data_IF_403837470699
#
_entry.id   IF_403837470699
#
_cell.length_a   1.000
_cell.length_b   1.000
_cell.length_c   1.000
_cell.angle_alpha   90.00
_cell.angle_beta   90.00
_cell.angle_gamma   90.00
#
_symmetry.space_group_name_H-M   'P 1'
#
loop_
_entity.id
_entity.type
_entity.pdbx_description
1 polymer ?
#
# COMPACT_ATOMS: atom_id res chain seq x y z
N UNK A 1 -15.04 20.68 -1.85
CA UNK A 1 -13.95 21.34 -1.36
C UNK A 1 -14.56 21.43 0.29
N UNK A 2 -15.38 21.64 0.29
CA UNK A 2 -15.91 22.34 1.79
C UNK A 2 -16.01 20.94 2.88
N UNK A 3 -16.51 19.66 2.27
CA UNK A 3 -16.12 18.65 3.19
C UNK A 3 -14.68 18.31 3.55
N UNK A 4 -14.02 18.21 2.72
CA UNK A 4 -12.58 18.11 2.73
C UNK A 4 -11.88 18.72 3.94
N UNK A 5 -11.87 19.91 4.09
CA UNK A 5 -11.49 21.05 4.96
C UNK A 5 -12.37 20.59 6.30
N UNK A 6 -13.11 20.46 6.44
CA UNK A 6 -14.77 19.66 7.52
C UNK A 6 -13.65 18.97 8.43
N UNK A 7 -13.25 17.41 7.07
CA UNK A 7 -12.57 16.16 7.82
C UNK A 7 -11.27 16.81 8.18
N UNK A 8 -10.61 17.52 7.68
CA UNK A 8 -9.13 17.63 8.30
C UNK A 8 -9.36 18.76 9.54
N UNK A 9 -9.97 19.25 9.80
CA UNK A 9 -9.71 20.13 10.94
C UNK A 9 -10.06 18.96 12.57
N UNK A 10 -10.91 18.23 12.04
CA UNK A 10 -10.89 16.91 13.00
C UNK A 10 -9.79 15.97 12.87
N UNK A 11 -8.99 15.39 12.07
CA UNK A 11 -7.91 14.95 11.30
C UNK A 11 -6.73 15.73 12.39
N UNK A 12 -6.75 16.77 12.57
CA UNK A 12 -5.54 17.80 13.30
C UNK A 12 -5.87 17.26 14.40
N UNK A 13 -7.25 17.93 15.28
CA UNK A 13 -7.12 17.62 16.88
C UNK A 13 -7.26 16.01 16.54
N UNK A 14 -7.56 15.24 16.09
CA UNK A 14 -6.84 13.66 16.71
C UNK A 14 -5.43 13.73 16.58
N UNK A 15 -4.75 13.98 15.50
CA UNK A 15 -3.34 14.22 15.41
C UNK A 15 -2.59 15.00 17.19
N UNK A 16 -3.08 15.77 17.22
CA UNK A 16 -3.06 16.28 18.29
C UNK A 16 -3.09 15.67 19.47
N UNK A 17 -4.08 14.89 19.72
CA UNK A 17 -4.64 14.13 20.79
C UNK A 17 -3.65 13.25 21.03
N UNK A 18 -3.42 12.41 19.97
CA UNK A 18 -2.41 11.10 20.03
C UNK A 18 -0.61 11.47 20.08
N UNK A 19 -0.46 12.82 20.09
CA UNK A 19 0.87 13.45 20.48
C UNK A 19 0.75 13.71 21.40
N UNK A 20 -0.10 14.43 22.17
CA UNK A 20 -0.43 15.26 23.71
C UNK A 20 0.05 13.79 24.68
N UNK A 21 -0.96 12.20 24.17
CA UNK A 21 -0.94 11.05 24.79
C UNK A 21 0.41 10.57 24.71
N UNK A 22 1.09 10.50 23.65
CA UNK A 22 2.70 9.71 23.68
C UNK A 22 3.39 10.75 24.21
N UNK A 23 3.71 11.94 23.96
CA UNK A 23 4.68 13.14 25.04
C UNK A 23 4.84 13.36 26.21
N UNK A 24 3.27 13.07 26.46
CA UNK A 24 3.24 12.63 28.07
C UNK A 24 3.72 11.72 28.40
N UNK A 25 3.13 10.38 27.81
CA UNK A 25 4.02 8.92 28.30
C UNK A 25 5.12 9.09 28.54
N UNK A 26 5.83 10.05 27.24
CA UNK A 26 7.66 9.10 27.33
C UNK A 26 8.14 10.94 27.89
N UNK A 27 7.72 11.29 28.59
CA UNK A 27 8.28 13.15 29.52
C UNK A 27 8.80 13.30 28.11
N UNK A 28 8.44 13.51 27.36
CA UNK A 28 8.96 14.54 25.77
C UNK A 28 8.24 15.79 25.64
N UNK A 29 9.04 16.80 25.81
CA UNK A 29 8.06 18.22 25.56
C UNK A 29 7.55 18.19 24.10
N UNK A 30 7.68 17.50 23.06
CA UNK A 30 7.30 17.14 21.85
C UNK A 30 7.78 16.19 20.77
N UNK A 31 7.03 16.40 19.74
CA UNK A 31 8.17 15.22 18.09
C UNK A 31 8.39 16.76 17.43
N UNK A 32 9.64 16.65 16.43
CA UNK A 32 9.99 16.97 15.53
C UNK A 32 10.25 16.31 14.35
N UNK A 33 9.36 16.38 13.37
CA UNK A 33 8.68 15.23 12.25
C UNK A 33 9.68 15.88 10.88
N UNK A 34 10.76 15.33 10.30
CA UNK A 34 11.62 15.76 9.75
C UNK A 34 10.62 15.66 7.84
N UNK A 35 10.35 15.99 6.57
CA UNK A 35 10.47 15.68 5.78
C UNK A 35 11.00 14.96 4.87
N UNK A 36 12.29 14.68 4.86
CA UNK A 36 13.46 14.55 4.62
C UNK A 36 14.41 14.99 3.64
N UNK A 37 14.96 14.49 2.85
CA UNK A 37 15.80 15.11 1.96
C UNK A 37 16.16 14.19 0.26
N UNK A 38 16.45 15.21 -0.83
CA UNK A 38 16.89 14.44 -1.64
C UNK A 38 18.35 13.20 -1.66
N UNK A 39 18.03 12.33 -2.06
CA UNK A 39 19.41 11.39 -2.05
C UNK A 39 20.15 11.42 -2.97
N UNK A 40 21.03 11.76 -3.03
CA UNK A 40 21.71 12.13 -4.62
C UNK A 40 22.39 10.90 -4.97
N UNK A 41 22.74 10.72 -6.38
CA UNK A 41 23.09 9.27 -6.69
C UNK A 41 24.69 9.48 -6.64
N UNK A 42 24.85 8.38 -6.80
CA UNK A 42 26.92 7.76 -6.48
C UNK A 42 27.46 8.91 -7.40
N UNK A 43 28.30 9.70 -7.19
CA UNK A 43 29.46 10.30 -8.01
C UNK A 43 28.66 11.01 -8.61
N UNK A 44 27.31 11.81 -8.78
CA UNK A 44 26.62 12.36 -9.91
C UNK A 44 26.02 13.78 -8.82
N UNK A 45 25.51 14.67 -9.71
CA UNK A 45 25.10 16.00 -9.42
C UNK A 45 22.81 15.58 -9.44
N UNK A 46 22.45 14.70 -10.06
CA UNK A 46 21.33 14.53 -10.24
C UNK A 46 21.13 13.73 -8.56
N UNK A 47 19.68 13.84 -8.08
CA UNK A 47 19.19 13.13 -7.15
C UNK A 47 18.35 12.22 -7.60
N UNK A 48 18.01 11.42 -6.72
CA UNK A 48 16.79 10.17 -6.95
C UNK A 48 15.60 11.31 -6.60
N UNK A 49 14.53 10.67 -7.15
CA UNK A 49 12.92 11.17 -6.77
C UNK A 49 12.84 10.75 -5.54
N UNK A 50 12.64 12.08 -4.81
CA UNK A 50 11.91 12.43 -3.38
C UNK A 50 11.22 11.40 -3.10
N UNK A 51 10.73 11.26 -2.04
CA UNK A 51 9.65 10.28 -1.17
C UNK A 51 9.95 11.46 0.65
N UNK A 52 9.20 11.56 0.52
CA UNK A 52 8.52 12.46 2.04
C UNK A 52 8.56 11.25 2.94
N UNK A 53 8.98 11.06 4.09
CA UNK A 53 8.50 10.69 5.23
C UNK A 53 7.27 10.25 5.76
N UNK A 54 6.85 9.24 5.88
CA UNK A 54 5.17 9.11 6.09
C UNK A 54 5.19 9.81 7.07
N UNK A 55 5.51 9.96 8.17
CA UNK A 55 5.31 10.65 9.68
C UNK A 55 4.93 12.09 9.15
N UNK A 56 5.84 12.34 8.38
CA UNK A 56 5.50 14.04 7.67
C UNK A 56 4.25 13.98 7.09
N UNK A 57 4.04 13.15 5.87
CA UNK A 57 2.80 13.50 4.99
C UNK A 57 1.85 13.09 5.83
N UNK A 58 1.65 12.17 7.21
CA UNK A 58 0.53 11.90 7.72
C UNK A 58 -0.39 13.28 8.41
N UNK A 59 0.37 14.35 8.25
CA UNK A 59 -0.02 15.72 8.88
C UNK A 59 -0.67 16.51 7.75
N UNK A 60 -0.11 16.51 6.73
CA UNK A 60 -0.57 17.56 5.52
C UNK A 60 0.09 17.02 4.42
N UNK A 61 -1.09 17.44 2.93
CA UNK A 61 -0.78 17.24 1.75
C UNK A 61 0.76 17.81 0.93
N UNK A 62 1.74 17.48 1.86
CA UNK A 62 3.20 18.20 0.98
C UNK A 62 4.14 17.09 1.10
N UNK A 63 4.25 16.63 -0.44
CA UNK A 63 4.63 15.31 -0.61
C UNK A 63 5.96 15.61 -1.33
N UNK A 64 6.12 16.64 -2.06
CA UNK A 64 7.28 17.11 -3.26
C UNK A 64 8.36 18.05 -2.70
N UNK A 65 8.24 18.78 -1.51
CA UNK A 65 9.45 19.55 -0.67
C UNK A 65 9.81 18.88 0.37
N UNK A 66 10.78 18.66 -0.18
CA UNK A 66 12.54 18.04 0.75
C UNK A 66 12.14 19.35 2.27
N UNK A 67 13.66 19.11 3.24
CA UNK A 67 13.80 19.82 3.89
C UNK A 67 12.76 20.73 4.95
N UNK A 68 11.74 20.22 5.12
CA UNK A 68 10.21 20.51 5.67
C UNK A 68 9.96 19.80 6.93
N UNK A 69 9.94 20.63 8.18
CA UNK A 69 9.41 20.40 9.16
C UNK A 69 8.60 20.61 9.91
N UNK A 70 7.99 19.92 10.34
CA UNK A 70 6.55 19.95 11.98
C UNK A 70 7.12 19.70 12.96
N UNK A 71 6.62 20.88 14.09
CA UNK A 71 7.16 20.77 15.45
C UNK A 71 6.05 20.80 16.05
N UNK A 72 5.70 19.82 16.91
CA UNK A 72 4.26 19.26 17.41
C UNK A 72 4.09 19.06 18.23
N UNK A 73 3.60 19.49 19.76
CA UNK A 73 3.36 18.77 21.00
C UNK A 73 1.45 18.44 21.17
N UNK A 74 0.87 18.30 20.80
CA UNK A 74 -0.03 18.01 21.26
C UNK A 74 -1.14 18.84 21.49
N UNK A 75 -0.58 20.20 21.87
CA UNK A 75 -1.21 21.27 23.04
C UNK A 75 -1.82 22.50 21.70
N UNK A 76 -0.38 23.30 21.42
CA UNK A 76 -0.20 23.92 20.58
C UNK A 76 -0.64 23.77 19.31
N UNK A 77 -0.69 24.81 18.53
CA UNK A 77 -1.18 24.74 17.04
C UNK A 77 0.13 24.07 16.06
N UNK A 78 0.29 23.20 15.86
CA UNK A 78 1.74 22.46 15.05
C UNK A 78 2.08 23.77 13.83
N UNK A 79 3.33 23.91 14.38
CA UNK A 79 4.73 24.85 13.37
C UNK A 79 4.92 23.73 12.55
N UNK A 80 4.89 24.20 11.46
CA UNK A 80 5.40 23.52 10.01
C UNK A 80 6.59 24.76 9.29
N UNK A 81 7.63 24.31 9.03
CA UNK A 81 9.02 24.77 8.86
C UNK A 81 8.88 24.62 7.50
N UNK A 82 8.78 25.31 6.69
CA UNK A 82 7.98 25.49 5.21
C UNK A 82 9.45 25.75 4.23
N UNK A 83 10.18 24.57 3.49
CA UNK A 83 11.29 25.23 3.16
C UNK A 83 11.00 26.11 1.66
N UNK A 84 11.68 26.67 0.91
CA UNK A 84 10.99 28.16 0.31
C UNK A 84 12.39 28.66 -0.20
N UNK A 85 13.31 27.71 -0.87
CA UNK A 85 14.84 28.41 -1.08
C UNK A 85 13.95 30.04 -1.88
N UNK A 86 15.67 30.97 -1.80
CA UNK A 86 15.28 31.75 -3.12
C UNK A 86 16.31 31.40 -4.25
N UNK A 87 15.78 31.18 -5.29
CA UNK A 87 16.90 30.19 -6.31
C UNK A 87 16.13 30.67 -7.67
N UNK A 88 17.03 30.72 -8.44
CA UNK A 88 16.03 30.90 -10.02
C UNK A 88 16.93 30.05 -10.89
N UNK A 89 17.28 28.86 -10.39
CA UNK A 89 17.30 27.43 -10.88
C UNK A 89 16.39 26.61 -10.59
N UNK A 90 15.84 26.66 -10.12
CA UNK A 90 14.39 25.64 -9.39
C UNK A 90 13.10 27.13 -9.02
N UNK A 91 11.89 26.13 -10.18
CA UNK A 91 10.82 27.14 -9.63
C UNK A 91 10.23 26.53 -8.29
N UNK A 92 10.69 27.38 -7.15
CA UNK A 92 9.88 27.54 -5.41
C UNK A 92 8.70 27.71 -5.79
N UNK A 93 8.00 26.73 -5.20
CA UNK A 93 6.57 26.58 -4.57
C UNK A 93 6.59 27.86 -3.44
N UNK A 94 5.22 28.57 -3.67
CA UNK A 94 4.75 29.35 -2.36
C UNK A 94 4.26 28.12 -1.81
N UNK A 95 4.05 28.74 -0.20
CA UNK A 95 3.12 28.08 0.34
C UNK A 95 1.29 28.10 0.11
N UNK A 96 1.02 26.82 -0.05
CA UNK A 96 -0.38 26.87 -0.96
C UNK A 96 -1.43 27.57 -0.38
N UNK A 97 -1.91 28.12 -0.70
CA UNK A 97 -3.55 28.73 -0.51
C UNK A 97 -4.78 27.55 -0.47
N UNK A 98 -4.43 26.68 0.39
CA UNK A 98 -5.18 25.26 0.70
C UNK A 98 -6.14 25.24 2.09
N UNK A 99 -6.72 24.52 1.93
CA UNK A 99 -7.98 23.71 3.16
C UNK A 99 -6.72 23.99 4.66
N UNK A 100 -6.21 22.89 4.19
CA UNK A 100 -4.38 22.56 5.47
C UNK A 100 -3.76 23.67 5.63
N UNK A 101 -3.74 24.86 5.39
CA UNK A 101 -2.29 26.13 5.39
C UNK A 101 -3.00 26.69 7.20
N UNK A 102 -4.19 27.11 7.34
CA UNK A 102 -4.63 27.64 8.48
C UNK A 102 -4.49 26.99 9.92
N UNK A 103 -4.00 24.91 9.66
CA UNK A 103 -4.07 24.36 10.77
C UNK A 103 -2.98 24.91 11.25
N UNK A 104 -1.11 25.23 10.53
CA UNK A 104 -0.41 26.00 11.14
C UNK A 104 0.22 26.77 11.42
N UNK A 105 0.88 27.20 12.37
CA UNK A 105 2.17 28.34 12.25
C UNK A 105 2.92 28.18 11.12
N UNK A 106 3.45 29.04 10.34
CA UNK A 106 3.79 28.86 9.05
C UNK A 106 5.07 29.38 9.45
N UNK A 107 6.80 28.80 9.25
CA UNK A 107 7.60 29.50 8.84
C UNK A 107 8.51 29.18 8.00
N UNK A 108 9.14 30.34 7.19
CA UNK A 108 10.12 30.14 5.47
C UNK A 108 10.93 29.41 6.19
N UNK A 109 11.39 28.43 5.49
CA UNK A 109 12.96 28.34 5.75
C UNK A 109 13.79 28.63 3.86
N UNK A 110 14.38 29.47 4.51
CA UNK A 110 15.00 29.72 2.91
C UNK A 110 16.42 29.15 2.39
N UNK A 111 17.11 28.87 3.12
CA UNK A 111 18.31 27.32 3.51
C UNK A 111 18.03 26.70 4.33
N UNK A 112 18.58 25.28 3.93
CA UNK A 112 18.21 24.42 4.64
C UNK A 112 19.03 24.22 5.69
N UNK A 113 20.28 24.26 5.87
CA UNK A 113 21.38 25.06 7.03
C UNK A 113 20.86 25.85 8.28
N UNK A 114 19.90 26.60 7.82
CA UNK A 114 19.24 27.63 8.56
C UNK A 114 18.00 27.09 9.51
N UNK A 115 17.95 25.92 10.01
CA UNK A 115 16.64 25.33 10.34
C UNK A 115 16.63 25.40 11.91
N UNK A 116 18.38 24.94 12.63
CA UNK A 116 18.38 25.61 13.59
C UNK A 116 18.13 26.46 14.51
N UNK A 117 17.75 27.69 13.47
CA UNK A 117 17.24 29.22 13.62
C UNK A 117 15.94 29.17 14.60
N UNK A 118 15.09 27.88 13.87
CA UNK A 118 13.43 27.82 14.07
C UNK A 118 13.11 26.96 14.74
N UNK A 119 13.85 25.70 15.47
CA UNK A 119 13.41 24.60 16.12
C UNK A 119 13.27 25.22 17.96
N UNK A 120 12.72 24.41 18.60
CA UNK A 120 12.93 24.57 19.94
C UNK A 120 14.61 24.66 20.79
N UNK A 121 14.40 25.66 21.46
CA UNK A 121 15.77 26.26 21.98
C UNK A 121 16.56 24.71 22.86
N UNK A 122 15.33 23.71 23.72
CA UNK A 122 15.90 22.34 24.39
C UNK A 122 15.19 21.43 23.43
N UNK A 123 15.74 21.26 22.87
CA UNK A 123 15.78 20.36 21.75
C UNK A 123 16.29 18.59 21.95
N UNK A 124 17.00 18.46 22.70
CA UNK A 124 16.95 17.19 23.86
C UNK A 124 16.24 16.58 24.37
N UNK A 125 15.39 17.54 24.51
CA UNK A 125 14.00 16.99 25.34
C UNK A 125 13.11 16.44 24.06
N UNK A 126 12.59 16.79 22.95
CA UNK A 126 12.21 16.86 21.60
C UNK A 126 12.39 14.79 21.10
N UNK A 127 11.71 14.05 20.58
CA UNK A 127 11.72 13.58 19.43
C UNK A 127 12.11 13.88 18.24
N UNK A 128 13.09 13.37 17.48
CA UNK A 128 13.11 13.34 16.54
C UNK A 128 12.68 12.64 15.49
N UNK A 129 11.70 12.42 14.42
CA UNK A 129 11.04 11.86 13.55
C UNK A 129 11.37 11.50 12.36
N UNK A 130 12.14 10.94 11.59
CA UNK A 130 13.18 11.13 10.34
C UNK A 130 14.21 10.30 10.30
N UNK A 131 14.78 9.81 8.66
CA UNK A 131 15.37 9.32 8.37
C UNK A 131 17.09 9.60 8.42
N UNK A 132 17.47 10.86 8.78
CA UNK A 132 18.77 11.79 8.55
C UNK A 132 19.09 11.49 10.28
N UNK A 133 19.71 10.52 10.54
CA UNK A 133 20.20 10.48 11.92
C UNK A 133 20.87 11.70 12.28
N UNK A 134 22.28 11.62 11.33
CA UNK A 134 23.20 12.35 11.38
C UNK A 134 23.33 13.50 11.17
N UNK A 135 21.96 14.50 10.37
CA UNK A 135 21.61 15.90 10.69
C UNK A 135 20.63 16.25 12.00
N UNK A 136 19.88 14.96 12.49
CA UNK A 136 19.59 15.37 13.58
C UNK A 136 20.38 14.89 14.57
N UNK A 137 21.76 14.47 14.47
CA UNK A 137 22.72 14.45 16.00
C UNK A 137 23.09 16.12 16.10
N UNK A 138 23.94 16.33 14.48
CA UNK A 138 24.36 17.72 14.17
C UNK A 138 23.30 18.84 15.39
N UNK A 139 22.02 18.63 14.90
CA UNK A 139 20.75 19.71 15.64
C UNK A 139 20.87 19.12 17.20
N UNK A 140 21.62 17.97 17.42
CA UNK A 140 21.76 18.10 18.55
C UNK A 140 20.39 17.20 19.78
N UNK A 141 19.58 16.31 19.00
CA UNK A 141 18.36 15.89 19.71
C UNK A 141 19.29 14.40 20.14
N UNK A 142 18.50 14.31 21.31
CA UNK A 142 19.18 12.42 21.60
C UNK A 142 18.01 11.45 21.71
N UNK A 143 16.89 11.79 21.46
CA UNK A 143 15.66 11.15 21.29
C UNK A 143 15.70 11.02 19.67
N UNK A 144 16.26 9.83 18.87
CA UNK A 144 15.72 9.73 17.41
C UNK A 144 15.27 8.29 17.31
N UNK A 145 13.87 8.58 16.45
CA UNK A 145 13.19 7.46 15.79
C UNK A 145 12.35 6.44 17.03
N UNK A 146 12.46 6.84 18.71
CA UNK A 146 12.14 6.20 19.68
C UNK A 146 11.08 5.28 19.66
N UNK A 147 11.18 3.82 19.78
CA UNK A 147 10.28 2.70 19.61
C UNK A 147 9.38 2.49 20.33
N UNK A 148 9.07 3.33 21.28
CA UNK A 148 7.75 3.72 22.01
C UNK A 148 6.57 5.07 21.26
N UNK A 149 7.16 5.81 21.03
CA UNK A 149 6.99 6.84 19.71
C UNK A 149 6.26 6.17 18.43
N UNK A 150 7.52 5.42 17.88
CA UNK A 150 7.11 4.97 16.58
C UNK A 150 5.73 3.54 16.49
N UNK A 151 6.36 2.88 17.78
CA UNK A 151 5.05 1.82 17.74
C UNK A 151 3.56 2.39 18.14
N UNK A 152 3.64 3.46 19.05
CA UNK A 152 2.63 3.92 19.35
C UNK A 152 1.65 4.29 17.96
N UNK A 153 2.63 5.50 17.43
CA UNK A 153 2.01 6.28 16.22
C UNK A 153 1.56 5.26 15.20
N UNK A 154 2.32 4.29 14.65
CA UNK A 154 2.00 3.21 14.24
C UNK A 154 0.98 2.54 14.18
N UNK A 155 0.49 2.01 15.78
CA UNK A 155 -0.81 1.88 16.60
C UNK A 155 -1.66 2.10 15.77
N UNK A 156 -1.71 3.69 15.76
CA UNK A 156 -2.71 4.21 15.66
C UNK A 156 -3.54 4.72 14.27
N UNK A 157 -2.38 4.42 13.39
CA UNK A 157 -2.32 4.97 11.94
C UNK A 157 -3.06 3.90 11.33
N UNK A 158 -3.42 2.33 12.40
CA UNK A 158 -4.11 1.45 11.46
C UNK A 158 -5.44 2.09 11.49
N UNK A 159 -6.25 2.86 12.30
CA UNK A 159 -7.94 3.34 12.52
C UNK A 159 -7.54 4.81 11.74
N UNK A 160 -8.34 4.94 10.60
CA UNK A 160 -8.07 5.81 9.71
C UNK A 160 -9.41 6.70 10.25
N UNK A 161 -8.90 8.38 10.31
CA UNK A 161 -10.15 9.57 10.40
C UNK A 161 -11.12 9.82 8.94
N UNK A 162 -12.15 10.21 9.24
CA UNK A 162 -12.84 10.67 7.85
C UNK A 162 -11.94 11.40 6.47
N UNK A 163 -11.18 12.73 6.81
CA UNK A 163 -10.17 13.02 5.98
C UNK A 163 -9.21 12.07 5.11
N UNK A 164 -8.70 11.27 6.18
CA UNK A 164 -7.94 10.04 5.83
C UNK A 164 -8.71 8.83 4.44
N UNK A 165 -9.76 8.39 4.89
CA UNK A 165 -10.66 7.55 4.57
C UNK A 165 -11.45 8.51 2.82
N UNK A 166 -12.08 9.57 3.22
CA UNK A 166 -12.19 10.28 1.90
C UNK A 166 -10.75 10.25 1.05
N UNK A 167 -9.61 10.97 1.56
CA UNK A 167 -8.28 10.48 0.25
C UNK A 167 -8.64 8.95 -0.67
N UNK A 168 -8.48 8.34 0.52
CA UNK A 168 -8.26 6.97 0.05
C UNK A 168 -9.52 6.58 -1.05
N UNK A 169 -10.68 6.87 -0.76
CA UNK A 169 -11.52 6.85 -1.88
C UNK A 169 -11.38 7.67 -2.96
N UNK A 170 -10.51 9.09 -3.08
CA UNK A 170 -10.24 9.92 -4.20
C UNK A 170 -8.93 8.30 -5.06
N UNK A 171 -8.36 8.46 -4.25
CA UNK A 171 -7.07 7.65 -4.94
C UNK A 171 -7.50 6.02 -5.60
N UNK A 172 -8.85 5.66 -4.89
CA UNK A 172 -9.39 4.20 -5.17
C UNK A 172 -10.30 4.72 -7.24
N UNK A 173 -10.97 6.29 -6.80
CA UNK A 173 -11.14 6.66 -8.21
C UNK A 173 -10.57 6.94 -8.58
N UNK A 174 -9.20 7.60 -8.88
CA UNK A 174 -8.55 7.75 -9.67
C UNK A 174 -7.86 7.01 -10.41
N UNK A 175 -7.43 5.39 -9.64
CA UNK A 175 -7.13 4.45 -10.39
C UNK A 175 -7.79 3.32 -10.88
N UNK A 176 -9.06 3.61 -10.41
CA UNK A 176 -10.05 2.97 -10.97
C UNK A 176 -10.22 3.61 -12.76
N UNK A 177 -10.04 4.81 -13.08
CA UNK A 177 -10.11 5.11 -14.40
C UNK A 177 -8.95 4.74 -14.91
N UNK A 178 -7.56 4.18 -14.23
CA UNK A 178 -5.94 3.96 -14.46
C UNK A 178 -6.62 2.74 -15.42
N UNK A 179 -7.45 1.33 -14.57
CA UNK A 179 -7.37 0.93 -14.15
C UNK A 179 -8.14 0.48 -15.76
N UNK A 180 -9.13 1.13 -16.14
CA UNK A 180 -10.83 0.76 -17.30
C UNK A 180 -9.62 1.28 -18.64
N UNK A 181 -8.66 2.06 -18.78
CA UNK A 181 -7.70 2.74 -19.70
C UNK A 181 -6.92 1.71 -20.43
N UNK A 182 -6.30 0.95 -19.31
CA UNK A 182 -5.15 -0.67 -19.07
C UNK A 182 -5.85 -1.58 -19.90
N UNK A 183 -7.27 -1.79 -18.96
CA UNK A 183 -7.93 -2.80 -19.70
C UNK A 183 -8.47 -2.62 -21.62
N UNK A 184 -8.84 -1.60 -21.82
CA UNK A 184 -9.27 -1.08 -22.86
C UNK A 184 -7.78 -1.09 -24.22
N UNK A 185 -6.74 -1.02 -23.58
CA UNK A 185 -5.33 -0.83 -24.03
C UNK A 185 -4.68 -2.49 -24.18
N UNK A 186 -4.96 -3.10 -23.45
CA UNK A 186 -4.69 -4.57 -23.40
C UNK A 186 -5.94 -5.57 -24.32
N UNK A 187 -6.99 -5.15 -24.94
CA UNK A 187 -8.25 -6.00 -25.58
C UNK A 187 -7.68 -5.11 -26.79
N UNK A 188 -7.41 -3.97 -27.28
CA UNK A 188 -7.05 -3.14 -28.34
C UNK A 188 -5.49 -3.58 -29.19
N UNK A 189 -5.17 -4.54 -28.23
CA UNK A 189 -3.23 -4.93 -28.83
C UNK A 189 -1.83 -4.16 -28.44
N UNK A 190 -2.22 -3.39 -27.23
CA UNK A 190 -1.16 -2.44 -26.88
C UNK A 190 -0.10 -3.91 -25.61
N UNK A 191 1.13 -3.33 -25.64
CA UNK A 191 2.08 -3.94 -25.40
C UNK A 191 2.10 -3.92 -24.02
N UNK A 192 2.88 -4.14 -22.73
CA UNK A 192 2.81 -3.95 -21.52
C UNK A 192 3.46 -2.46 -21.62
N UNK A 193 4.19 -1.90 -22.41
CA UNK A 193 4.56 -0.36 -22.27
C UNK A 193 3.61 0.52 -22.59
N UNK A 194 2.79 0.09 -23.72
CA UNK A 194 1.96 1.04 -24.15
C UNK A 194 0.82 0.82 -23.26
N UNK A 195 0.34 -0.69 -22.40
CA UNK A 195 -1.01 -0.33 -21.36
C UNK A 195 -0.33 0.44 -20.26
N UNK A 196 0.61 0.50 -20.06
CA UNK A 196 1.43 0.61 -18.46
C UNK A 196 1.26 2.75 -18.93
N UNK A 197 1.64 3.12 -20.19
CA UNK A 197 1.76 4.75 -20.95
C UNK A 197 -0.24 4.69 -20.76
N UNK A 198 -0.77 3.81 -21.24
CA UNK A 198 -2.10 4.63 -21.25
C UNK A 198 -2.84 4.94 -19.27
N UNK A 199 -2.66 3.85 -18.63
CA UNK A 199 -2.56 3.94 -17.06
C UNK A 199 -2.32 5.32 -16.70
N UNK A 200 -0.76 5.92 -16.86
CA UNK A 200 -0.34 6.58 -16.46
C UNK A 200 -0.89 8.12 -16.49
N UNK A 201 -1.32 8.02 -18.21
CA UNK A 201 -2.09 9.02 -18.44
C UNK A 201 -3.09 9.44 -17.99
N UNK A 202 -4.41 8.52 -17.81
CA UNK A 202 -5.41 8.35 -16.87
C UNK A 202 -5.49 8.78 -15.79
N UNK A 203 -4.81 8.03 -15.69
CA UNK A 203 -4.61 8.50 -13.76
C UNK A 203 -4.15 10.10 -13.51
N UNK A 204 -3.44 10.96 -14.81
CA UNK A 204 -2.79 12.20 -14.62
C UNK A 204 -1.62 12.28 -13.22
N UNK A 205 -0.83 10.52 -13.47
CA UNK A 205 0.31 10.72 -12.74
C UNK A 205 1.57 10.28 -12.98
N UNK A 206 2.86 10.85 -13.19
CA UNK A 206 4.05 10.10 -13.53
C UNK A 206 4.52 8.85 -13.24
N UNK A 207 5.21 8.03 -13.21
CA UNK A 207 5.81 6.33 -12.58
C UNK A 207 6.49 6.64 -11.43
N UNK A 208 6.92 8.25 -11.11
CA UNK A 208 7.47 8.64 -9.33
C UNK A 208 6.08 8.93 -8.30
N UNK A 209 5.51 9.10 -8.93
CA UNK A 209 3.90 9.48 -8.78
C UNK A 209 2.93 8.47 -7.98
N UNK A 210 3.27 7.60 -8.76
CA UNK A 210 1.95 6.46 -8.48
C UNK A 210 2.74 5.86 -7.28
N UNK A 211 1.63 5.01 -5.96
CA UNK A 211 2.15 4.39 -5.02
C UNK A 211 3.31 3.71 -4.90
N UNK A 212 3.64 2.67 -5.84
CA UNK A 212 4.27 1.71 -6.10
C UNK A 212 4.71 1.41 -7.76
N UNK A 213 5.49 0.69 -8.00
CA UNK A 213 6.00 0.81 -9.35
C UNK A 213 5.05 -0.41 -9.38
N UNK A 214 3.97 -0.09 -11.32
CA UNK A 214 2.70 -0.92 -11.28
C UNK A 214 3.30 -1.94 -12.09
N UNK A 215 2.84 -3.30 -11.66
CA UNK A 215 2.68 -4.59 -12.58
C UNK A 215 2.01 -4.70 -13.33
N UNK A 216 2.13 -4.68 -14.97
CA UNK A 216 2.00 -4.74 -15.93
C UNK A 216 2.40 -5.81 -16.71
N UNK A 217 1.09 -7.09 -16.35
CA UNK A 217 1.70 -8.37 -17.38
C UNK A 217 1.11 -9.07 -18.12
N UNK A 218 1.59 -9.46 -19.67
CA UNK A 218 1.13 -10.24 -20.46
C UNK A 218 1.33 -11.70 -20.70
N UNK A 219 0.11 -12.74 -20.04
CA UNK A 219 0.48 -13.87 -20.72
C UNK A 219 1.37 -14.83 -18.94
N UNK A 220 2.48 -15.21 -19.92
CA UNK A 220 3.18 -15.87 -18.81
C UNK A 220 3.82 -14.96 -17.77
N UNK A 221 4.02 -13.24 -17.72
CA UNK A 221 4.75 -12.78 -17.14
C UNK A 221 3.90 -12.44 -15.93
N UNK A 222 2.64 -12.79 -15.90
CA UNK A 222 1.23 -12.71 -14.73
C UNK A 222 1.43 -13.91 -13.66
N UNK A 223 2.41 -14.95 -13.81
CA UNK A 223 2.96 -15.96 -12.94
C UNK A 223 4.14 -15.27 -12.02
N UNK A 224 4.79 -13.79 -12.50
CA UNK A 224 6.08 -13.24 -11.72
C UNK A 224 5.35 -11.86 -10.40
N UNK A 225 5.41 -12.56 -9.52
CA UNK A 225 4.90 -11.59 -8.31
C UNK A 225 4.78 -10.26 -8.45
N UNK A 226 6.58 -9.91 -8.36
CA UNK A 226 7.23 -8.78 -8.53
C UNK A 226 7.82 -8.40 -10.49
N UNK A 227 6.84 -8.38 -11.20
CA UNK A 227 7.23 -8.16 -12.47
C UNK A 227 7.19 -6.87 -12.47
N UNK A 228 8.55 -5.91 -13.04
CA UNK A 228 8.94 -5.00 -13.02
C UNK A 228 9.34 -4.37 -14.46
N UNK A 229 9.52 -5.27 -15.58
CA UNK A 229 9.57 -5.09 -17.00
C UNK A 229 8.32 -4.50 -17.57
N UNK A 230 8.38 -3.96 -18.85
CA UNK A 230 7.54 -3.34 -19.33
C UNK A 230 8.06 -3.81 -20.81
N UNK A 231 7.60 -4.87 -21.30
CA UNK A 231 7.76 -5.61 -23.30
C UNK A 231 7.89 -4.30 -24.08
N UNK A 232 8.66 -4.11 -24.30
CA UNK A 232 7.73 -3.36 -25.87
C UNK A 232 7.30 -4.00 -26.83
N UNK A 233 7.65 -5.68 -27.03
CA UNK A 233 7.02 -6.02 -28.16
C UNK A 233 6.09 -7.02 -27.61
N UNK A 234 4.98 -7.05 -28.66
CA UNK A 234 4.11 -7.80 -28.10
C UNK A 234 3.62 -9.74 -28.24
N UNK A 235 3.06 -10.09 -27.22
CA UNK A 235 3.56 -11.47 -27.76
C UNK A 235 2.59 -12.06 -28.79
N UNK A 236 3.57 -13.32 -29.21
CA UNK A 236 3.19 -13.86 -30.36
C UNK A 236 1.09 -14.11 -30.65
N UNK A 237 0.80 -14.55 -29.11
CA UNK A 237 -0.60 -14.94 -29.10
C UNK A 237 -1.00 -13.99 -27.87
N UNK A 238 -2.34 -13.35 -27.59
CA UNK A 238 -2.71 -12.75 -26.26
C UNK A 238 -3.62 -13.79 -26.00
N UNK A 239 -3.19 -13.97 -24.51
CA UNK A 239 -4.11 -14.97 -23.45
C UNK A 239 -4.61 -14.49 -22.53
N UNK A 240 -3.81 -13.73 -21.49
CA UNK A 240 -4.00 -12.77 -20.31
C UNK A 240 -3.62 -11.87 -20.29
N UNK A 241 -4.29 -11.51 -19.27
CA UNK A 241 -3.50 -9.84 -19.01
C UNK A 241 -3.62 -9.94 -17.32
N UNK A 242 -2.07 -9.21 -16.69
CA UNK A 242 -2.81 -8.98 -15.09
C UNK A 242 -2.52 -7.78 -15.02
N UNK A 243 -3.09 -6.55 -14.20
CA UNK A 243 -2.34 -5.68 -13.70
C UNK A 243 -3.33 -5.73 -12.65
N UNK A 244 -1.38 -4.77 -11.96
CA UNK A 244 -1.71 -4.61 -10.11
C UNK A 244 -0.95 -3.39 -10.29
N UNK A 245 -2.02 -2.01 -9.71
CA UNK A 245 -1.51 -0.69 -10.08
C UNK A 245 -2.38 0.40 -9.19
N UNK A 246 -1.97 1.41 -8.92
CA UNK A 246 -2.62 2.07 -7.43
C UNK A 246 -2.36 3.57 -8.03
N UNK A 247 -2.89 4.46 -7.40
CA UNK A 247 -2.70 5.75 -7.77
C UNK A 247 -2.73 6.86 -6.19
N UNK A 248 -2.30 8.20 -5.93
CA UNK A 248 -2.01 8.60 -4.85
C UNK A 248 -2.85 9.89 -5.27
N UNK A 249 -3.46 9.82 -3.49
CA UNK A 249 -4.22 11.02 -3.64
C UNK A 249 -3.51 11.94 -2.34
N UNK A 250 -3.31 12.95 -2.16
CA UNK A 250 -2.54 13.75 -1.15
C UNK A 250 -1.90 12.53 -0.16
N UNK A 251 -0.77 11.39 -0.87
CA UNK A 251 -0.16 10.65 -0.22
C UNK A 251 -0.50 9.53 0.53
N UNK A 252 -2.34 9.38 0.06
CA UNK A 252 -2.45 8.53 0.87
C UNK A 252 -3.11 7.17 -0.67
N UNK A 253 -2.58 5.84 -0.71
CA UNK A 253 -2.41 5.59 -1.75
C UNK A 253 -3.53 4.41 -2.08
N UNK A 254 -4.25 4.07 -3.19
CA UNK A 254 -4.68 3.08 -3.59
C UNK A 254 -3.88 1.53 -4.35
N UNK A 255 -4.84 0.52 -4.35
CA UNK A 255 -3.91 -0.73 -4.37
C UNK A 255 -4.53 -1.52 -5.34
N UNK A 256 -4.69 -1.72 -6.51
CA UNK A 256 -5.65 -2.64 -7.02
C UNK A 256 -4.74 -3.15 -8.49
N UNK A 257 -5.47 -5.14 -8.13
CA UNK A 257 -5.32 -5.75 -8.96
C UNK A 257 -6.68 -6.12 -9.66
N UNK A 258 -6.35 -6.82 -11.16
CA UNK A 258 -7.24 -7.33 -12.14
C UNK A 258 -6.55 -8.25 -12.68
N UNK A 259 -6.82 -9.40 -13.23
CA UNK A 259 -7.08 -10.05 -14.21
C UNK A 259 -8.05 -10.37 -15.29
N UNK A 260 -7.75 -10.22 -16.42
CA UNK A 260 -8.31 -10.65 -17.70
C UNK A 260 -7.69 -11.71 -18.59
N UNK A 261 -8.98 -12.39 -19.07
CA UNK A 261 -8.47 -13.22 -20.75
C UNK A 261 -8.89 -12.61 -21.38
N UNK A 262 -8.69 -12.81 -22.35
CA UNK A 262 -8.38 -12.38 -23.54
C UNK A 262 -9.59 -13.06 -24.46
N UNK A 263 -9.89 -14.01 -24.55
CA UNK A 263 -10.96 -14.87 -24.97
C UNK A 263 -11.65 -15.84 -23.84
N UNK A 264 -12.79 -15.98 -23.94
CA UNK A 264 -13.87 -16.59 -23.21
C UNK A 264 -13.41 -18.18 -23.28
N UNK A 265 -12.93 -18.61 -21.88
CA UNK A 265 -11.97 -20.37 -22.09
C UNK A 265 -11.82 -20.63 -20.34
N UNK A 266 -11.58 -21.90 -20.25
CA UNK A 266 -11.28 -22.44 -18.89
C UNK A 266 -10.27 -21.07 -17.58
N UNK A 267 -9.60 -20.13 -18.83
CA UNK A 267 -8.81 -19.58 -17.99
C UNK A 267 -9.77 -18.39 -17.20
N UNK A 268 -11.07 -18.01 -18.05
CA UNK A 268 -12.08 -17.05 -17.93
C UNK A 268 -13.01 -17.22 -17.02
N UNK A 269 -13.06 -18.77 -17.08
CA UNK A 269 -13.95 -19.33 -15.93
C UNK A 269 -13.37 -19.27 -14.28
N UNK A 270 -11.80 -19.48 -14.17
CA UNK A 270 -10.71 -19.07 -13.29
C UNK A 270 -10.90 -18.02 -12.49
N UNK A 271 -11.07 -16.87 -13.27
CA UNK A 271 -10.92 -15.81 -12.93
C UNK A 271 -11.53 -15.38 -12.52
N UNK A 272 -13.28 -16.03 -13.08
CA UNK A 272 -14.47 -15.83 -12.35
C UNK A 272 -15.12 -16.81 -10.99
N UNK A 273 -14.39 -17.66 -11.04
CA UNK A 273 -14.48 -18.16 -9.54
C UNK A 273 -13.36 -17.79 -8.58
N UNK A 274 -12.29 -16.75 -9.02
CA UNK A 274 -11.35 -16.16 -7.96
C UNK A 274 -12.13 -15.25 -7.23
N UNK A 275 -12.49 -14.48 -8.32
CA UNK A 275 -13.37 -13.53 -8.23
C UNK A 275 -14.91 -13.62 -7.61
N UNK A 276 -15.60 -15.06 -7.43
CA UNK A 276 -16.75 -14.96 -6.32
C UNK A 276 -15.91 -15.29 -5.33
N UNK A 277 -14.57 -16.05 -4.84
CA UNK A 277 -14.45 -16.62 -3.43
C UNK A 277 -13.63 -15.09 -3.14
N UNK A 278 -13.33 -13.89 -4.46
CA UNK A 278 -12.79 -12.58 -3.11
C UNK A 278 -13.74 -11.94 -2.63
N UNK A 279 -14.87 -11.83 -3.30
CA UNK A 279 -15.95 -11.38 -2.82
C UNK A 279 -16.50 -12.29 -1.39
N UNK A 280 -16.49 -13.31 -1.67
CA UNK A 280 -16.88 -14.09 -0.71
C UNK A 280 -16.40 -14.04 1.21
N UNK A 281 -14.44 -13.58 0.66
CA UNK A 281 -13.42 -13.68 1.61
C UNK A 281 -14.30 -11.73 2.02
N UNK A 282 -14.39 -11.08 1.59
CA UNK A 282 -14.90 -9.40 1.97
C UNK A 282 -15.88 -9.77 2.93
N UNK A 283 -17.43 -10.48 2.11
CA UNK A 283 -18.55 -10.57 3.23
C UNK A 283 -18.33 -11.00 4.44
N UNK A 284 -16.74 -12.14 4.80
CA UNK A 284 -16.49 -12.29 6.29
C UNK A 284 -15.65 -11.28 6.87
N UNK A 285 -15.49 -10.14 6.51
CA UNK A 285 -14.83 -8.98 6.90
C UNK A 285 -15.61 -7.93 8.20
N UNK A 286 -15.25 -8.59 9.20
CA UNK A 286 -15.90 -7.72 10.46
C UNK A 286 -15.34 -7.27 11.58
N UNK A 287 -15.62 -6.09 12.54
CA UNK A 287 -14.30 -5.88 13.29
C UNK A 287 -15.11 -7.27 14.16
N UNK A 288 -13.97 -7.70 15.16
CA UNK A 288 -13.62 -8.99 15.70
C UNK A 288 -13.35 -9.88 15.04
N UNK A 289 -13.19 -10.37 13.76
CA UNK A 289 -12.31 -11.34 12.92
C UNK A 289 -10.92 -10.91 13.06
N UNK A 290 -10.40 -11.90 13.13
CA UNK A 290 -9.09 -12.33 13.27
C UNK A 290 -8.48 -12.28 11.58
N UNK A 291 -7.83 -11.35 11.28
CA UNK A 291 -7.24 -11.60 9.62
C UNK A 291 -6.68 -13.33 9.13
N UNK A 292 -5.88 -13.60 10.12
CA UNK A 292 -5.11 -14.66 9.58
C UNK A 292 -6.70 -16.07 9.37
N UNK A 293 -7.40 -15.50 9.78
CA UNK A 293 -8.87 -16.66 9.61
C UNK A 293 -9.19 -16.65 8.39
N UNK A 294 -9.07 -14.98 7.71
CA UNK A 294 -9.67 -15.21 6.90
C UNK A 294 -8.46 -15.69 5.31
N UNK A 295 -7.33 -15.17 5.54
CA UNK A 295 -6.22 -15.69 5.08
C UNK A 295 -6.26 -17.65 5.29
N UNK A 296 -6.55 -17.92 5.89
CA UNK A 296 -6.53 -19.65 5.97
C UNK A 296 -8.40 -20.21 5.24
N UNK A 297 -9.34 -19.34 5.22
CA UNK A 297 -10.34 -19.45 4.61
C UNK A 297 -9.70 -19.24 3.07
N UNK A 298 -9.42 -18.53 2.35
CA UNK A 298 -8.55 -18.31 0.88
C UNK A 298 -7.64 -19.77 0.89
N UNK A 299 -6.85 -20.18 1.82
CA UNK A 299 -6.71 -21.32 1.13
C UNK A 299 -7.26 -22.81 1.16
N UNK A 300 -8.37 -22.44 2.08
CA UNK A 300 -9.62 -23.71 1.71
C UNK A 300 -10.59 -22.98 0.19
N UNK A 301 -10.76 -21.95 -0.02
CA UNK A 301 -11.31 -21.57 -1.27
C UNK A 301 -10.18 -21.73 -2.54
N UNK A 302 -9.32 -21.75 -2.39
CA UNK A 302 -8.04 -22.22 -3.45
C UNK A 302 -7.97 -23.92 -3.55
N UNK A 303 -8.20 -24.62 -2.42
CA UNK A 303 -8.38 -25.96 -2.50
C UNK A 303 -9.59 -26.19 -3.10
N UNK A 304 -10.54 -25.54 -3.22
CA UNK A 304 -11.50 -25.96 -3.57
C UNK A 304 -11.80 -25.59 -5.23
N UNK A 305 -10.91 -24.48 -5.90
CA UNK A 305 -10.55 -24.21 -7.19
C UNK A 305 -9.89 -25.35 -7.64
N UNK A 306 -8.73 -25.38 -7.16
CA UNK A 306 -7.61 -26.41 -7.72
C UNK A 306 -8.69 -28.06 -7.79
N UNK A 307 -9.85 -28.19 -6.96
CA UNK A 307 -10.59 -29.46 -7.49
C UNK A 307 -11.70 -29.42 -8.48
N UNK A 308 -12.34 -28.07 -8.53
CA UNK A 308 -13.36 -27.95 -9.36
C UNK A 308 -12.59 -28.05 -10.79
N UNK A 309 -11.07 -26.98 -11.00
CA UNK A 309 -10.58 -26.91 -12.32
C UNK A 309 -9.99 -28.07 -12.48
N UNK A 310 -9.69 -29.44 -11.75
CA UNK A 310 -9.33 -30.76 -12.21
C UNK A 310 -7.30 -30.27 -12.11
N UNK A 311 -6.61 -29.14 -11.18
CA UNK A 311 -5.81 -29.04 -11.48
C UNK A 311 -4.73 -29.90 -10.14
N UNK A 312 -5.79 -30.64 -9.41
CA UNK A 312 -5.30 -30.93 -8.49
C UNK A 312 -6.80 -32.43 -7.95
N UNK A 313 -6.54 -33.06 -7.66
CA UNK A 313 -7.20 -34.18 -6.78
C UNK A 313 -7.25 -34.79 -5.40
N UNK A 314 -8.24 -35.48 -4.55
CA UNK A 314 -8.12 -35.78 -3.63
C UNK A 314 -8.82 -34.51 -2.76
N UNK A 315 -9.19 -34.26 -1.37
CA UNK A 315 -9.88 -34.04 -0.67
C UNK A 315 -9.36 -32.40 -0.44
N UNK A 316 -10.76 -31.06 -0.30
CA UNK A 316 -9.96 -29.93 -0.39
C UNK A 316 -9.46 -29.52 0.81
N UNK A 317 -9.37 -30.20 2.23
CA UNK A 317 -8.57 -29.70 3.54
C UNK A 317 -7.53 -30.87 3.32
N UNK A 318 -7.20 -31.60 2.81
CA UNK A 318 -5.66 -32.53 2.33
C UNK A 318 -4.97 -31.62 1.84
N UNK A 319 -5.74 -30.95 0.74
CA UNK A 319 -4.45 -29.90 -0.58
C UNK A 319 -3.95 -28.76 0.59
N UNK A 320 -4.78 -28.26 1.52
CA UNK A 320 -4.17 -27.00 2.64
C UNK A 320 -3.19 -28.00 3.71
N UNK A 321 -3.27 -28.96 3.98
CA UNK A 321 -2.68 -29.69 5.08
C UNK A 321 -1.77 -30.22 4.31
N UNK A 322 -1.79 -30.60 3.56
CA UNK A 322 0.05 -30.85 2.69
C UNK A 322 0.41 -29.35 2.48
N UNK A 323 -0.04 -28.42 2.53
CA UNK A 323 0.51 -26.97 1.92
C UNK A 323 0.64 -27.32 0.40
N UNK A 324 -0.12 -28.03 -0.42
CA UNK A 324 -0.15 -28.21 -1.69
C UNK A 324 -0.63 -26.28 -2.33
N UNK A 325 -1.88 -25.75 -1.57
CA UNK A 325 -2.20 -24.82 -1.99
C UNK A 325 -1.44 -23.49 -1.69
N UNK A 326 -0.24 -23.67 -0.91
CA UNK A 326 0.68 -22.56 -1.12
C UNK A 326 1.64 -22.30 -2.08
N UNK A 327 1.85 -23.87 -3.25
CA UNK A 327 2.53 -23.54 -4.33
C UNK A 327 1.77 -22.87 -5.32
N UNK A 328 0.38 -22.55 -5.20
CA UNK A 328 -0.47 -21.79 -5.92
C UNK A 328 -0.70 -20.60 -5.84
N UNK A 329 -0.79 -20.64 -4.33
CA UNK A 329 -0.98 -18.99 -3.77
C UNK A 329 -0.13 -18.80 -2.65
N UNK A 330 1.03 -18.16 -2.77
CA UNK A 330 2.31 -18.04 -2.20
C UNK A 330 2.58 -16.74 -1.59
N UNK A 331 1.42 -16.04 -1.31
CA UNK A 331 1.90 -14.74 -0.51
C UNK A 331 0.24 -14.75 0.66
N UNK A 332 0.41 -13.65 1.05
CA UNK A 332 -0.81 -13.33 2.50
C UNK A 332 -1.98 -12.75 1.11
N UNK A 333 -3.05 -12.92 2.42
CA UNK A 333 -3.99 -12.61 1.29
C UNK A 333 -4.35 -11.20 1.11
N UNK A 334 -3.28 -10.24 1.65
CA UNK A 334 -3.49 -8.52 1.85
C UNK A 334 -2.95 -8.08 3.09
N UNK A 335 -3.07 -6.52 2.78
CA UNK A 335 -2.57 -5.72 4.20
C UNK A 335 -3.16 -4.52 4.51
N UNK A 336 -2.88 -3.94 6.07
CA UNK A 336 -3.19 -2.66 5.94
C UNK A 336 -2.95 -1.87 4.53
N UNK A 337 -3.51 -0.62 4.14
CA UNK A 337 -3.08 0.22 3.17
C UNK A 337 -3.76 1.38 4.09
N UNK A 338 -2.83 2.34 3.48
CA UNK A 338 -2.97 3.83 4.03
C UNK A 338 -1.85 4.87 3.23
N UNK A 339 -1.39 5.45 4.18
CA UNK A 339 -0.16 6.53 3.47
C UNK A 339 1.22 5.63 3.15
N UNK A 340 1.03 4.71 3.50
CA UNK A 340 2.16 3.40 2.65
C UNK A 340 1.06 1.89 2.28
N UNK A 341 1.39 1.74 1.31
CA UNK A 341 1.12 0.66 0.46
C UNK A 341 0.91 -0.45 1.15
N UNK A 342 1.84 -0.98 1.51
CA UNK A 342 1.82 -1.93 2.97
C UNK A 342 1.75 -1.26 3.99
N UNK A 343 0.75 -0.57 4.40
CA UNK A 343 0.82 0.74 5.80
C UNK A 343 0.83 -0.19 7.04
N UNK A 344 1.99 0.84 8.09
CA UNK A 344 2.26 0.26 9.19
C UNK A 344 1.31 -0.84 10.59
N UNK A 345 1.44 -1.38 11.39
CA UNK A 345 0.82 -1.48 12.45
C UNK A 345 0.19 -2.81 11.90
N UNK A 346 0.15 -3.90 10.64
CA UNK A 346 -0.46 -4.88 10.72
C UNK A 346 -0.24 -6.01 11.40
N UNK A 347 0.73 -5.84 12.10
CA UNK A 347 1.49 -6.93 13.22
C UNK A 347 1.52 -6.47 14.70
N UNK A 348 0.82 -4.98 14.97
CA UNK A 348 0.94 -4.67 16.03
C UNK A 348 -0.40 -4.80 17.12
N UNK A 349 -0.27 -5.81 17.83
CA UNK A 349 -0.97 -6.33 18.81
C UNK A 349 -1.98 -5.07 19.98
N UNK A 350 -0.40 -4.10 20.04
CA UNK A 350 -1.24 -3.00 21.34
C UNK A 350 -0.17 -2.12 20.60
N UNK A 351 -0.78 -1.17 21.65
CA UNK A 351 -0.40 0.36 21.00
C UNK A 351 1.47 0.40 21.94
N UNK A 352 2.16 -0.63 22.37
CA UNK A 352 2.99 -0.49 23.40
C UNK A 352 3.98 -1.01 22.23
N UNK A 353 3.64 -1.96 21.23
CA UNK A 353 4.73 -2.18 20.23
C UNK A 353 4.78 -4.33 20.47
N UNK A 354 3.88 -4.57 21.26
CA UNK A 354 3.76 -5.61 21.00
C UNK A 354 3.55 -6.77 19.83
N UNK A 355 4.07 -7.26 19.22
CA UNK A 355 4.13 -8.04 17.82
C UNK A 355 3.49 -8.96 17.84
N UNK A 356 2.56 -9.79 16.71
CA UNK A 356 2.23 -10.67 16.54
C UNK A 356 3.15 -11.17 15.32
N UNK A 357 3.64 -12.15 15.16
CA UNK A 357 4.51 -12.03 13.76
C UNK A 357 3.32 -13.37 13.06
N UNK A 358 3.85 -13.20 11.66
CA UNK A 358 2.63 -14.47 10.89
C UNK A 358 3.29 -15.59 11.32
N UNK A 359 2.36 -16.52 11.13
CA UNK A 359 2.89 -17.96 11.46
C UNK A 359 3.56 -18.26 10.39
N UNK A 360 4.32 -19.41 11.21
CA UNK A 360 5.68 -19.95 10.35
C UNK A 360 4.86 -20.67 8.94
N UNK A 361 3.77 -21.45 9.32
CA UNK A 361 3.13 -22.25 7.91
C UNK A 361 2.83 -21.00 6.78
N UNK A 362 2.65 -19.79 7.21
CA UNK A 362 2.38 -18.49 6.29
C UNK A 362 3.33 -17.05 6.55
N UNK A 363 4.79 -17.39 6.31
CA UNK A 363 5.33 -16.59 6.72
C UNK A 363 5.51 -14.79 5.68
N UNK A 364 4.80 -15.24 4.77
CA UNK A 364 4.20 -14.06 3.77
C UNK A 364 3.06 -13.10 4.16
N UNK A 365 2.42 -13.94 5.37
CA UNK A 365 0.92 -12.79 5.50
C UNK A 365 1.32 -11.50 6.38
N UNK A 366 0.66 -10.65 5.67
CA UNK A 366 1.34 -9.26 6.25
C UNK A 366 0.77 -8.84 7.45
N UNK A 367 -0.39 -9.14 7.69
CA UNK A 367 -1.66 -8.49 8.77
C UNK A 367 -1.39 -9.62 9.82
N UNK A 368 -1.79 -9.60 10.88
CA UNK A 368 -2.20 -10.61 11.93
C UNK A 368 -3.68 -10.07 12.85
N UNK A 369 -3.43 -8.72 12.67
CA UNK A 369 -4.50 -8.08 13.68
C UNK A 369 -5.99 -8.82 13.79
N UNK A 370 -6.79 -8.43 15.06
CA UNK A 370 -8.26 -8.51 14.76
C UNK A 370 -8.93 -7.04 14.12
N UNK A 371 -9.42 -7.56 13.48
CA UNK A 371 -10.03 -6.22 12.57
C UNK A 371 -11.13 -5.68 13.38
N UNK A 372 -11.06 -4.25 12.98
CA UNK A 372 -11.87 -2.79 13.95
C UNK A 372 -12.36 -2.11 12.81
N UNK A 373 -13.38 -1.34 13.10
CA UNK A 373 -13.92 0.19 12.38
C UNK A 373 -12.65 1.21 12.01
N UNK A 374 -13.00 1.83 10.60
CA UNK A 374 -11.83 2.72 10.12
C UNK A 374 -10.91 1.93 9.78
N UNK A 375 -10.78 0.63 9.75
CA UNK A 375 -9.24 -0.01 8.92
C UNK A 375 -9.46 -0.27 7.85
N UNK A 376 -8.14 0.03 6.64
CA UNK A 376 -8.71 -0.20 5.62
C UNK A 376 -7.74 -0.95 5.42
N UNK A 377 -8.10 -2.12 4.36
CA UNK A 377 -6.82 -3.17 4.08
C UNK A 377 -7.25 -3.69 2.92
N UNK A 378 -6.15 -4.42 1.77
CA UNK A 378 -6.17 -5.05 0.60
C UNK A 378 -6.92 -6.46 0.45
N UNK A 379 -7.80 -6.77 -0.01
CA UNK A 379 -7.98 -8.37 -0.35
C UNK A 379 -7.92 -9.06 -2.21
N UNK A 380 -6.78 -9.67 -1.62
CA UNK A 380 -5.55 -9.90 -2.77
C UNK A 380 -5.37 -11.53 -2.90
N UNK A 381 -6.53 -12.55 -3.30
CA UNK A 381 -6.41 -13.44 -3.49
C UNK A 381 -5.74 -13.84 -4.58
N UNK A 382 -4.97 -14.79 -4.95
CA UNK A 382 -4.37 -15.24 -5.91
C UNK A 382 -3.87 -17.07 -6.40
N UNK A 383 -4.09 -17.21 -7.70
CA UNK A 383 -3.85 -18.32 -8.42
C UNK A 383 -3.04 -18.60 -9.31
N UNK A 384 -1.34 -18.69 -9.17
CA UNK A 384 -0.55 -18.56 -10.38
C UNK A 384 -0.15 -20.04 -10.92
N UNK A 385 0.52 -20.00 -11.61
CA UNK A 385 0.96 -21.00 -12.23
C UNK A 385 2.63 -20.67 -12.23
N UNK A 386 3.57 -20.82 -10.95
CA UNK A 386 5.02 -20.70 -10.96
C UNK A 386 5.75 -21.97 -11.11
N UNK A 387 6.44 -21.83 -12.03
CA UNK A 387 7.15 -23.19 -11.88
C UNK A 387 8.38 -23.61 -11.18
N UNK A 388 8.97 -22.86 -10.66
CA UNK A 388 9.75 -22.82 -9.44
C UNK A 388 9.06 -23.10 -8.47
N UNK A 389 7.78 -23.40 -7.62
CA UNK A 389 7.09 -23.51 -6.55
C UNK A 389 6.73 -25.18 -7.07
N UNK A 390 6.08 -25.00 -8.66
CA UNK A 390 5.06 -26.31 -9.36
C UNK A 390 6.33 -27.25 -8.77
N UNK A 391 7.87 -27.00 -9.47
CA UNK A 391 8.68 -28.20 -9.44
C UNK A 391 9.16 -28.74 -8.34
N UNK A 392 9.01 -28.11 -6.72
CA UNK A 392 8.78 -28.72 -6.21
C UNK A 392 8.39 -29.84 -5.39
N UNK A 393 6.59 -29.26 -5.76
CA UNK A 393 5.63 -30.34 -5.98
C UNK A 393 5.65 -31.54 -6.66
N UNK A 394 6.22 -31.38 -7.86
CA UNK A 394 6.47 -32.44 -8.55
C UNK A 394 7.73 -33.51 -8.62
N UNK A 395 8.38 -32.97 -7.21
CA UNK A 395 9.74 -33.85 -7.05
C UNK A 395 9.11 -34.78 -5.97
N UNK A 396 8.42 -34.40 -5.10
CA UNK A 396 8.26 -35.47 -4.19
C UNK A 396 6.35 -36.15 -4.66
N UNK A 397 5.74 -36.57 -2.94
CA UNK A 397 4.79 -37.67 -3.25
C UNK A 397 3.39 -36.48 -3.67
N UNK A 398 3.69 -35.39 -3.18
CA UNK A 398 1.99 -34.29 -3.70
C UNK A 398 2.12 -34.12 -4.62
N UNK A 399 3.26 -34.39 -5.75
CA UNK A 399 2.98 -34.15 -7.32
C UNK A 399 1.96 -34.81 -7.76
N UNK A 400 1.81 -36.52 -7.41
CA UNK A 400 1.08 -37.32 -7.78
C UNK A 400 -0.48 -36.84 -7.46
N UNK A 401 -1.11 -36.04 -7.14
CA UNK A 401 -2.52 -35.49 -6.78
C UNK A 401 -2.63 -34.49 -7.76
N UNK A 402 -1.58 -33.45 -8.49
CA UNK A 402 -1.62 -32.74 -9.18
C UNK A 402 -1.78 -33.10 -11.02
N UNK A 403 -2.90 -32.57 -11.41
CA UNK A 403 -2.72 -32.83 -12.74
C UNK A 403 -1.87 -31.96 -13.76
N UNK A 404 -0.78 -32.10 -13.63
CA UNK A 404 0.37 -31.58 -14.89
C UNK A 404 0.05 -31.35 -16.72
N UNK A 405 -1.67 -32.11 -16.66
CA UNK A 405 -2.10 -31.88 -17.87
C UNK A 405 -2.63 -30.21 -18.40
N UNK A 406 -3.50 -30.62 -17.24
CA UNK A 406 -4.04 -28.89 -16.79
C UNK A 406 -3.50 -28.03 -16.57
N UNK A 407 -1.71 -28.44 -15.73
CA UNK A 407 -1.31 -27.06 -15.29
C UNK A 407 -0.44 -27.06 -16.64
N UNK A 408 0.09 -28.02 -17.65
CA UNK A 408 0.65 -27.30 -19.26
C UNK A 408 -0.17 -26.61 -19.91
N UNK A 409 -2.09 -26.34 -19.62
CA UNK A 409 -3.11 -25.66 -20.59
C UNK A 409 -3.27 -24.85 -19.80
N UNK A 410 -2.91 -24.04 -18.67
CA UNK A 410 -2.89 -23.16 -17.96
C UNK A 410 -1.44 -22.22 -17.92
N UNK A 411 -0.67 -23.15 -17.99
CA UNK A 411 0.81 -22.32 -18.11
C UNK A 411 1.14 -21.00 -18.71
N UNK A 412 0.66 -21.21 -19.94
CA UNK A 412 0.36 -20.03 -20.74
C UNK A 412 0.18 -18.35 -20.39
N UNK A 413 -0.84 -18.42 -19.58
CA UNK A 413 -2.02 -17.75 -18.75
C UNK A 413 -1.27 -16.96 -17.52
N UNK A 414 -0.10 -17.32 -16.86
CA UNK A 414 0.65 -17.01 -15.73
C UNK A 414 -0.09 -17.39 -14.70
N UNK A 415 -1.09 -16.28 -14.25
CA UNK A 415 -1.55 -16.80 -13.11
C UNK A 415 -2.79 -15.67 -12.53
N UNK A 416 -3.59 -15.68 -11.80
CA UNK A 416 -4.44 -14.51 -11.33
C UNK A 416 -4.59 -13.77 -9.86
N UNK A 417 -4.57 -12.71 -10.22
CA UNK A 417 -4.97 -11.98 -8.55
C UNK A 417 -5.91 -10.93 -9.16
N UNK A 418 -6.76 -10.78 -8.27
CA UNK A 418 -8.13 -9.76 -8.25
C UNK A 418 -7.73 -9.00 -6.69
N UNK A 419 -8.12 -8.07 -6.43
CA UNK A 419 -7.46 -7.20 -5.48
C UNK A 419 -8.80 -5.91 -5.48
N UNK A 420 -8.92 -5.86 -4.04
CA UNK A 420 -9.78 -4.45 -3.68
C UNK A 420 -8.90 -3.76 -2.84
N UNK A 421 -9.30 -2.90 -2.64
CA UNK A 421 -9.39 -1.92 -0.84
C UNK A 421 -10.71 -1.60 -0.17
N UNK A 422 -10.87 -2.39 1.02
CA UNK A 422 -11.84 -2.36 1.69
C UNK A 422 -12.15 -1.70 2.62
N UNK A 423 -13.03 -0.77 2.96
CA UNK A 423 -12.92 0.12 4.65
C UNK A 423 -13.56 -0.42 5.24
N UNK A 424 -13.34 -1.18 6.28
CA UNK A 424 -14.47 -1.76 7.63
C UNK A 424 -14.82 -1.15 8.20
N UNK A 425 -16.34 -1.11 8.33
CA UNK A 425 -17.15 -0.05 9.02
C UNK A 425 -17.40 -1.15 10.28
N UNK A 426 -18.40 0.09 11.60
CA UNK A 426 -18.98 -1.01 12.39
C UNK A 426 -19.93 -1.96 11.67
N UNK A 427 -20.77 -1.89 11.04
CA UNK A 427 -21.85 -3.21 10.63
C UNK A 427 -22.00 -3.53 9.11
N UNK A 428 -20.90 -2.81 8.46
CA UNK A 428 -21.22 -3.12 6.48
C UNK A 428 -19.16 -3.20 5.88
N UNK A 429 -19.27 -3.77 5.62
CA UNK A 429 -18.03 -3.24 4.37
C UNK A 429 -17.97 -2.46 3.42
N UNK A 430 -17.26 -1.39 2.87
CA UNK A 430 -17.07 -0.37 2.24
C UNK A 430 -15.98 -1.10 1.17
N UNK A 431 -16.51 -1.28 -0.14
CA UNK A 431 -15.28 -1.98 -0.74
C UNK A 431 -15.29 -0.53 -1.90
N UNK A 432 -14.45 0.33 -1.91
CA UNK A 432 -14.26 1.19 -2.81
C UNK A 432 -13.96 1.00 -4.09
N UNK A 433 -12.96 0.07 -4.13
CA UNK A 433 -13.03 -0.45 -5.86
C UNK A 433 -13.99 -1.06 -6.87
N UNK A 434 -15.38 -1.34 -5.91
CA UNK A 434 -16.37 -2.14 -6.71
C UNK A 434 -17.27 -0.93 -6.55
N UNK A 435 -17.48 -0.51 -5.75
CA UNK A 435 -18.92 0.79 -5.70
C UNK A 435 -18.30 1.67 -7.06
N UNK A 436 -17.16 1.83 -7.27
CA UNK A 436 -16.83 2.55 -8.78
C UNK A 436 -16.93 1.38 -9.77
N UNK A 437 -17.59 0.17 -9.71
CA UNK A 437 -17.88 -0.05 -11.01
C UNK A 437 -16.93 -0.64 -11.92
N UNK A 438 -15.56 -0.85 -11.23
CA UNK A 438 -14.52 -2.34 -11.78
C UNK A 438 -14.66 -3.20 -10.97
N UNK A 439 -15.41 -4.35 -11.71
CA UNK A 439 -15.38 -5.87 -11.61
C UNK A 439 -14.57 -6.54 -11.78
#
# INVERSE_FOLDING_TARGET
MDHLAHHYHAHIAELNRRVAEIVSREALSGLVIHSGQPHRMFLDDINYPFKANPHFKAWLPVLDNPNCWLVVNGRDKPQLIFYRPVDFWHKVSDVPEMFWTEHFEIKLLTKADKVAELLPSDIANWAYLGEHLDVAEVLGFTSRNPDSVMSYLHFHRTTKTEYELECMRRANQIAVQGHLAAKNAFYNGASEFEIQQQYLSAVGQGENEVPYGNIIALNQNAAILHYTALEHQNPARRLSFLIDAGASYFGYASDITRTYAFEKNRFDELITAMNKAQLELIDMMRPGVRYPDLHLATHGKVAQMLLDFELATGDAQGLVDQGITSAFFPHGLGHMLGLQVHDVGGFAFDERGTHIPAPEAHPFLRCTRILAPNQVLTMEPGLYIIDTLLNELKQDSRGQQINWRTVDELRPFGGIRIEDNVIVHQDRNENMTRELGLA
#
